data_IF_855781479043
#
_entry.id   IF_855781479043
#
_cell.length_a   1.000
_cell.length_b   1.000
_cell.length_c   1.000
_cell.angle_alpha   90.00
_cell.angle_beta   90.00
_cell.angle_gamma   90.00
#
_symmetry.space_group_name_H-M   'P 1'
#
loop_
_entity.id
_entity.type
_entity.pdbx_description
1 polymer ?
#
# COMPACT_ATOMS: atom_id res chain seq x y z
N UNK A 1 48.65 -15.78 3.06
CA UNK A 1 47.24 -15.27 3.82
C UNK A 1 46.10 -15.89 3.77
N UNK A 2 45.84 -16.54 4.84
CA UNK A 2 44.61 -17.33 5.21
C UNK A 2 43.49 -16.99 5.31
N UNK A 3 42.69 -16.76 3.65
CA UNK A 3 41.51 -16.70 3.27
C UNK A 3 40.20 -17.93 3.67
N UNK A 4 39.79 -17.12 4.87
CA UNK A 4 38.37 -17.08 5.56
C UNK A 4 37.56 -18.21 4.81
N UNK A 5 37.51 -19.22 4.67
CA UNK A 5 36.37 -19.89 4.51
C UNK A 5 35.01 -20.05 4.79
N UNK A 6 33.97 -18.86 4.17
CA UNK A 6 33.18 -19.10 4.84
C UNK A 6 32.37 -19.99 5.82
N UNK A 7 32.16 -20.31 6.96
CA UNK A 7 31.90 -21.28 7.71
C UNK A 7 30.32 -21.12 7.15
N UNK A 8 29.84 -22.52 7.37
CA UNK A 8 27.87 -22.86 6.96
C UNK A 8 27.58 -21.74 7.78
N UNK A 9 26.33 -21.20 7.55
CA UNK A 9 25.24 -20.19 8.07
C UNK A 9 24.91 -21.26 9.68
N UNK A 10 25.64 -20.93 10.86
CA UNK A 10 25.60 -20.86 12.11
C UNK A 10 24.08 -20.86 12.75
N UNK A 11 23.16 -21.11 13.63
CA UNK A 11 22.57 -21.04 14.56
C UNK A 11 22.32 -19.38 14.83
N UNK A 12 23.23 -18.36 14.87
CA UNK A 12 23.53 -17.28 14.75
C UNK A 12 22.87 -16.02 14.22
N UNK A 13 23.55 -17.02 12.36
CA UNK A 13 23.11 -16.63 11.41
C UNK A 13 21.76 -16.38 10.71
N UNK A 14 20.78 -17.83 11.51
CA UNK A 14 19.53 -17.83 10.80
C UNK A 14 18.86 -16.74 12.23
N UNK A 15 18.91 -17.00 13.51
CA UNK A 15 18.81 -15.84 14.06
C UNK A 15 18.41 -14.53 13.77
N UNK A 16 19.98 -14.29 13.40
CA UNK A 16 20.06 -12.63 12.81
C UNK A 16 19.36 -12.59 11.46
N UNK A 17 19.18 -13.43 10.57
CA UNK A 17 18.38 -13.33 9.44
C UNK A 17 16.49 -13.60 10.10
N UNK A 18 16.01 -14.09 10.77
CA UNK A 18 14.71 -14.10 11.30
C UNK A 18 14.56 -12.99 11.96
N UNK A 19 15.66 -11.84 12.29
CA UNK A 19 15.47 -10.97 12.86
C UNK A 19 15.09 -9.27 11.89
N UNK A 20 15.99 -9.67 10.82
CA UNK A 20 16.33 -9.11 9.85
C UNK A 20 14.62 -8.56 8.99
N UNK A 21 14.14 -10.42 8.99
CA UNK A 21 13.15 -10.46 8.12
C UNK A 21 11.51 -10.11 8.58
N UNK A 22 11.74 -9.81 10.19
CA UNK A 22 10.63 -9.45 11.27
C UNK A 22 10.93 -7.90 11.12
N UNK A 23 11.81 -7.49 11.47
CA UNK A 23 12.16 -6.05 10.98
C UNK A 23 11.68 -5.78 10.05
N UNK A 24 11.58 -6.31 8.89
CA UNK A 24 11.21 -5.80 7.54
C UNK A 24 9.79 -5.82 7.28
N UNK A 25 9.29 -7.05 8.05
CA UNK A 25 8.01 -7.38 7.76
C UNK A 25 7.26 -6.06 9.03
N UNK A 26 7.58 -5.41 9.94
CA UNK A 26 7.13 -4.38 10.42
C UNK A 26 7.24 -3.19 9.29
N UNK A 27 8.44 -2.87 8.87
CA UNK A 27 8.49 -1.52 7.87
C UNK A 27 7.83 -1.72 6.66
N UNK A 28 7.17 -3.15 6.37
CA UNK A 28 6.43 -3.09 5.44
C UNK A 28 4.58 -3.13 5.45
N UNK A 29 5.08 -3.07 7.14
CA UNK A 29 3.52 -3.42 7.72
C UNK A 29 2.36 -2.06 7.19
N UNK A 30 2.83 -0.97 7.35
CA UNK A 30 2.05 0.15 6.78
C UNK A 30 1.34 0.35 5.43
N UNK A 31 2.34 -0.02 4.65
CA UNK A 31 2.15 -0.33 3.04
C UNK A 31 1.25 -1.32 2.63
N UNK A 32 1.24 -2.28 3.55
CA UNK A 32 0.52 -3.29 2.78
C UNK A 32 -0.83 -3.10 3.55
N UNK A 33 -0.55 -2.59 5.05
CA UNK A 33 -2.22 -2.45 5.87
C UNK A 33 -3.02 -0.82 5.06
N UNK A 34 -2.35 -0.44 4.18
CA UNK A 34 -2.53 0.92 3.60
C UNK A 34 -3.38 -0.16 2.37
N UNK A 35 -2.50 -0.31 0.99
CA UNK A 35 -2.70 -1.17 0.01
C UNK A 35 -4.26 -1.95 0.35
N UNK A 36 -4.34 -2.73 1.62
CA UNK A 36 -5.96 -3.49 1.63
C UNK A 36 -6.84 -3.07 2.15
N UNK A 37 -6.65 -1.78 2.82
CA UNK A 37 -7.80 -0.62 2.95
C UNK A 37 -8.24 0.33 2.09
N UNK A 38 -6.75 0.51 1.30
CA UNK A 38 -7.75 1.27 -0.17
C UNK A 38 -8.27 0.22 -1.04
N UNK A 39 -7.87 -0.59 -1.05
CA UNK A 39 -8.76 -1.73 -1.96
C UNK A 39 -10.03 -1.85 -1.34
N UNK A 40 -10.24 -2.25 -0.09
CA UNK A 40 -11.25 -2.24 0.63
C UNK A 40 -12.37 -0.69 0.26
N UNK A 41 -11.83 0.26 -0.10
CA UNK A 41 -12.70 1.56 0.38
C UNK A 41 -13.09 1.15 -1.20
N UNK A 42 -12.22 1.27 -2.30
CA UNK A 42 -12.82 1.08 -4.07
C UNK A 42 -13.87 -0.04 -4.02
N UNK A 43 -13.84 -1.10 -2.96
CA UNK A 43 -15.12 -1.71 -3.39
C UNK A 43 -16.18 -0.84 -2.56
N UNK A 44 -16.24 0.12 -1.44
CA UNK A 44 -17.18 0.62 -1.13
C UNK A 44 -18.15 1.53 -2.11
N UNK A 45 -16.64 2.58 -2.98
CA UNK A 45 -17.36 3.63 -3.78
C UNK A 45 -17.52 2.72 -5.00
N UNK A 46 -17.38 1.53 -5.99
CA UNK A 46 -17.67 0.51 -6.53
C UNK A 46 -19.25 0.36 -5.91
N UNK A 47 -19.60 -0.26 -5.11
CA UNK A 47 -20.74 -0.50 -4.87
C UNK A 47 -21.84 0.54 -4.81
N UNK A 48 -21.75 1.76 -4.18
CA UNK A 48 -22.06 2.98 -4.08
C UNK A 48 -22.60 3.11 -5.47
N UNK A 49 -21.46 3.64 -6.20
CA UNK A 49 -21.54 4.27 -8.22
C UNK A 49 -22.74 2.92 -8.66
N UNK A 50 -22.95 1.51 -8.42
CA UNK A 50 -23.62 0.29 -8.56
C UNK A 50 -24.95 1.18 -8.34
N UNK A 51 -24.92 1.28 -7.12
CA UNK A 51 -26.23 2.11 -6.14
C UNK A 51 -26.79 2.66 -7.41
N UNK A 52 -26.07 3.63 -7.22
CA UNK A 52 -26.32 5.19 -8.30
C UNK A 52 -26.61 4.89 -9.32
N UNK A 53 -25.95 4.49 -10.25
CA UNK A 53 -26.19 3.50 -11.51
C UNK A 53 -27.33 2.87 -12.25
N UNK A 54 -28.06 2.05 -10.68
CA UNK A 54 -29.09 1.53 -10.71
C UNK A 54 -30.75 2.67 -10.80
N UNK A 55 -30.17 4.24 -9.74
CA UNK A 55 -30.89 4.63 -10.05
C UNK A 55 -31.61 5.59 -11.27
N UNK A 56 -32.94 5.73 -11.79
CA UNK A 56 -33.35 6.39 -13.15
C UNK A 56 -32.91 8.15 -12.35
N UNK A 57 -33.18 8.40 -13.30
CA UNK A 57 -32.66 10.28 -13.63
C UNK A 57 -33.19 11.14 -12.69
N UNK A 58 -34.94 10.59 -12.59
CA UNK A 58 -35.48 11.08 -11.62
C UNK A 58 -35.13 10.77 -10.14
N UNK A 59 -35.06 9.85 -9.76
CA UNK A 59 -34.80 9.93 -8.58
C UNK A 59 -33.37 10.40 -8.17
N UNK A 60 -32.16 10.48 -8.92
CA UNK A 60 -30.85 10.51 -8.48
C UNK A 60 -30.81 12.57 -8.18
N UNK A 61 -32.15 13.06 -9.60
CA UNK A 61 -32.00 14.98 -9.01
C UNK A 61 -33.29 14.67 -8.07
N UNK A 62 -33.74 14.51 -7.84
CA UNK A 62 -34.58 14.51 -6.51
C UNK A 62 -33.77 14.74 -4.95
N UNK A 63 -32.59 13.60 -5.34
CA UNK A 63 -31.67 13.63 -3.89
C UNK A 63 -30.82 14.17 -4.22
N UNK A 64 -30.08 14.79 -5.16
CA UNK A 64 -29.47 16.37 -5.45
C UNK A 64 -30.28 17.41 -5.23
N UNK A 65 -31.04 17.73 -5.78
CA UNK A 65 -31.94 18.88 -5.23
C UNK A 65 -32.42 19.12 -3.51
N UNK A 66 -33.06 17.94 -2.96
CA UNK A 66 -32.82 17.42 -1.56
C UNK A 66 -31.79 18.15 -0.81
N UNK A 67 -30.55 18.09 -1.94
CA UNK A 67 -29.06 18.27 -1.07
C UNK A 67 -28.79 19.45 -1.15
N UNK A 68 -29.50 20.38 -2.15
CA UNK A 68 -29.30 22.05 -2.71
C UNK A 68 -30.25 22.28 -2.04
N UNK A 69 -31.70 21.64 -1.32
CA UNK A 69 -32.66 22.32 -0.32
C UNK A 69 -32.11 22.66 0.90
N UNK A 70 -31.45 21.87 1.48
CA UNK A 70 -30.57 21.61 2.44
C UNK A 70 -29.38 22.75 2.91
N UNK A 71 -28.81 23.15 1.51
CA UNK A 71 -27.80 23.83 1.40
C UNK A 71 -28.06 24.82 1.64
N UNK A 72 -29.52 25.47 0.53
CA UNK A 72 -30.28 26.68 0.78
C UNK A 72 -30.62 26.83 2.33
N UNK A 73 -31.56 25.74 3.37
CA UNK A 73 -31.33 26.14 4.59
C UNK A 73 -30.50 26.53 5.69
N UNK A 74 -29.21 25.39 5.60
CA UNK A 74 -28.11 25.69 6.14
C UNK A 74 -27.31 27.28 5.72
N UNK A 75 -27.28 27.60 4.64
CA UNK A 75 -27.06 29.16 4.35
C UNK A 75 -28.00 30.09 5.06
N UNK A 76 -28.72 30.24 5.28
CA UNK A 76 -30.19 31.02 6.19
C UNK A 76 -30.09 30.93 7.73
N UNK A 77 -29.60 29.65 7.97
CA UNK A 77 -29.50 29.60 9.30
C UNK A 77 -28.55 30.12 9.74
N UNK A 78 -27.18 30.35 9.07
CA UNK A 78 -25.53 30.70 9.40
C UNK A 78 -25.42 29.52 10.68
N UNK A 79 -25.73 28.38 10.58
CA UNK A 79 -25.49 27.14 11.31
C UNK A 79 -23.95 26.73 11.51
N UNK A 80 -23.56 27.14 12.84
CA UNK A 80 -21.67 26.84 12.98
C UNK A 80 -21.62 25.23 13.16
N UNK A 81 -20.46 25.21 12.43
CA UNK A 81 -19.61 23.91 11.87
C UNK A 81 -19.62 23.12 13.33
N UNK A 82 -20.16 21.85 12.80
CA UNK A 82 -19.92 21.23 14.07
C UNK A 82 -18.80 20.14 14.11
N UNK A 83 -17.74 21.04 14.63
CA UNK A 83 -16.73 20.04 14.65
C UNK A 83 -16.59 19.34 15.99
N UNK A 84 -17.72 19.81 16.92
CA UNK A 84 -17.60 18.84 18.54
C UNK A 84 -17.73 16.80 18.21
N UNK A 85 -18.17 16.62 16.55
CA UNK A 85 -18.44 15.11 16.72
C UNK A 85 -17.06 14.97 15.91
N UNK A 86 -16.06 15.66 15.53
CA UNK A 86 -14.75 15.37 14.89
C UNK A 86 -13.89 15.40 15.77
N UNK A 87 -14.03 16.34 16.70
CA UNK A 87 -12.96 16.48 17.73
C UNK A 87 -13.04 15.05 19.12
N UNK A 88 -14.05 15.32 19.07
CA UNK A 88 -14.43 13.58 20.27
C UNK A 88 -14.08 12.46 19.60
N UNK A 89 -14.27 12.44 18.07
CA UNK A 89 -13.74 11.11 17.02
C UNK A 89 -12.58 11.17 17.45
N UNK A 90 -11.68 12.03 16.87
CA UNK A 90 -10.42 12.08 17.04
C UNK A 90 -9.51 11.68 18.58
N UNK A 91 -10.09 11.97 19.65
CA UNK A 91 -9.58 12.15 21.25
C UNK A 91 -9.88 10.94 21.57
N UNK A 92 -11.06 10.19 21.50
CA UNK A 92 -11.70 8.97 21.90
C UNK A 92 -10.90 7.67 21.76
N UNK A 93 -9.53 8.00 21.14
CA UNK A 93 -8.91 7.21 20.52
C UNK A 93 -8.39 5.76 22.13
N UNK A 94 -8.20 6.78 22.85
CA UNK A 94 -8.11 5.86 24.14
C UNK A 94 -9.53 5.10 24.90
N UNK A 95 -10.61 5.38 24.38
CA UNK A 95 -11.81 5.03 25.23
C UNK A 95 -12.68 3.98 24.20
N UNK A 96 -12.19 3.37 22.97
CA UNK A 96 -13.09 2.78 22.03
C UNK A 96 -12.81 1.16 22.55
N UNK A 97 -13.50 1.26 23.74
CA UNK A 97 -14.24 -0.53 24.10
C UNK A 97 -15.38 -0.09 22.43
N UNK A 98 -14.99 -1.32 21.58
CA UNK A 98 -15.69 -1.30 20.46
C UNK A 98 -15.09 -1.41 19.35
N UNK A 99 -14.29 -1.73 18.64
CA UNK A 99 -14.12 -3.05 18.08
C UNK A 99 -15.54 -3.16 17.36
N UNK A 100 -16.41 -2.51 16.66
CA UNK A 100 -17.11 -2.19 15.72
C UNK A 100 -16.55 -3.14 13.63
N UNK A 101 -16.34 -4.10 13.60
CA UNK A 101 -15.97 -4.50 12.40
C UNK A 101 -16.08 -4.31 11.24
N UNK A 102 -15.25 -3.97 10.59
CA UNK A 102 -15.75 -2.84 9.22
C UNK A 102 -17.09 -3.55 8.61
N UNK A 103 -17.71 -3.34 8.08
CA UNK A 103 -19.17 -3.42 7.54
C UNK A 103 -19.30 -2.81 6.21
N UNK A 104 -18.84 -3.36 5.02
CA UNK A 104 -18.64 -3.17 4.10
C UNK A 104 -20.57 -2.42 3.39
N UNK A 105 -21.43 -2.84 3.81
CA UNK A 105 -22.91 -2.57 3.33
C UNK A 105 -23.09 -0.86 4.51
N UNK A 106 -22.77 -1.34 5.83
CA UNK A 106 -23.13 0.17 6.12
C UNK A 106 -22.51 1.33 5.50
N UNK A 107 -21.51 0.94 5.60
CA UNK A 107 -20.40 1.74 4.76
C UNK A 107 -20.67 2.47 3.10
N UNK A 108 -21.21 1.43 2.74
CA UNK A 108 -21.66 1.73 1.53
C UNK A 108 -22.87 2.72 1.54
N UNK A 109 -24.21 1.94 2.56
CA UNK A 109 -25.06 3.00 2.96
C UNK A 109 -24.89 4.43 2.65
N UNK A 110 -23.76 4.98 3.70
CA UNK A 110 -23.32 6.15 4.56
C UNK A 110 -22.72 7.24 3.70
N UNK A 111 -22.32 6.06 2.35
CA UNK A 111 -21.70 7.07 1.37
C UNK A 111 -22.36 8.12 0.21
N UNK A 112 -22.30 9.10 0.67
CA UNK A 112 -22.79 10.20 -0.10
C UNK A 112 -21.97 10.64 -1.48
N UNK A 113 -20.77 10.76 -1.40
CA UNK A 113 -19.56 11.15 -2.07
C UNK A 113 -18.90 9.94 -2.40
N UNK A 114 -17.72 10.30 -3.48
CA UNK A 114 -16.16 10.14 -3.57
C UNK A 114 -15.51 11.42 -3.83
N UNK A 115 -14.30 11.01 -2.95
CA UNK A 115 -13.32 12.07 -2.99
C UNK A 115 -12.29 11.82 -3.92
N UNK A 116 -11.60 12.27 -4.66
CA UNK A 116 -10.40 12.06 -5.78
C UNK A 116 -9.00 13.15 -5.65
N UNK A 117 -8.01 13.43 -5.23
CA UNK A 117 -6.76 14.03 -5.40
C UNK A 117 -6.00 13.34 -5.96
N UNK A 118 -5.74 13.62 -7.15
CA UNK A 118 -5.09 13.17 -8.46
C UNK A 118 -3.63 13.22 -8.04
N UNK A 119 -2.65 13.95 -7.42
CA UNK A 119 -1.72 14.51 -7.34
C UNK A 119 -1.27 13.57 -6.28
N UNK A 120 -1.94 13.29 -4.63
CA UNK A 120 -1.17 12.36 -3.74
C UNK A 120 -2.43 11.15 -3.98
N UNK A 121 -2.45 10.49 -5.45
CA UNK A 121 -3.24 9.42 -6.20
C UNK A 121 -4.13 8.50 -4.53
N UNK A 122 -5.05 9.50 -4.24
CA UNK A 122 -5.92 9.43 -3.12
C UNK A 122 -7.48 9.37 -3.84
N UNK A 123 -8.02 8.26 -3.79
CA UNK A 123 -9.65 8.10 -3.63
C UNK A 123 -10.36 7.31 -2.64
N UNK A 124 -11.28 8.01 -2.06
CA UNK A 124 -11.60 7.62 -0.77
C UNK A 124 -13.50 8.04 -0.59
N UNK A 125 -14.10 7.04 -0.21
CA UNK A 125 -15.56 7.43 0.13
C UNK A 125 -15.35 8.64 1.11
N UNK A 126 -16.64 9.58 0.66
CA UNK A 126 -16.93 10.19 2.12
C UNK A 126 -18.64 9.87 2.46
N UNK A 127 -18.33 9.75 3.64
CA UNK A 127 -19.68 9.69 4.32
C UNK A 127 -20.49 10.85 5.56
N UNK A 128 -21.70 10.60 5.07
CA UNK A 128 -22.72 11.58 5.31
C UNK A 128 -22.66 12.26 6.66
N UNK A 129 -21.89 11.78 7.47
CA UNK A 129 -21.63 12.50 8.59
C UNK A 129 -20.33 11.75 9.50
N UNK A 130 -20.14 12.18 10.70
CA UNK A 130 -18.86 12.15 11.18
C UNK A 130 -18.96 11.29 12.35
N UNK A 131 -18.04 9.96 12.78
CA UNK A 131 -18.49 9.54 13.68
C UNK A 131 -17.18 8.91 13.36
N UNK A 132 -16.70 8.07 15.21
CA UNK A 132 -15.32 7.51 15.16
C UNK A 132 -14.92 6.25 14.16
N UNK A 133 -16.35 5.38 14.00
CA UNK A 133 -16.55 4.56 13.30
C UNK A 133 -16.03 4.81 12.16
N UNK A 134 -16.62 5.51 11.54
CA UNK A 134 -16.90 5.97 9.91
C UNK A 134 -15.12 6.74 9.78
N UNK A 135 -14.59 7.67 10.46
CA UNK A 135 -13.36 8.23 10.08
C UNK A 135 -12.58 6.99 9.91
N UNK A 136 -12.58 5.96 10.99
CA UNK A 136 -11.57 4.97 10.41
C UNK A 136 -11.52 4.11 9.14
N UNK A 137 -12.62 4.63 8.31
CA UNK A 137 -12.74 3.29 6.55
C UNK A 137 -12.55 4.77 6.07
N UNK A 138 -12.85 5.59 5.85
CA UNK A 138 -12.76 6.89 4.65
C UNK A 138 -12.53 8.53 5.63
N UNK A 139 -13.32 9.30 4.52
CA UNK A 139 -13.60 10.51 4.75
C UNK A 139 -15.47 10.85 5.28
N UNK A 140 -15.18 11.81 6.15
CA UNK A 140 -16.67 12.10 6.67
C UNK A 140 -17.01 13.37 6.09
N UNK A 141 -18.49 13.71 5.76
CA UNK A 141 -18.60 15.13 6.27
C UNK A 141 -18.82 16.17 7.66
N UNK A 142 -18.56 16.93 7.35
CA UNK A 142 -18.28 17.54 8.75
C UNK A 142 -19.99 18.09 9.16
N UNK A 143 -20.31 17.81 10.33
CA UNK A 143 -21.74 18.22 10.81
C UNK A 143 -22.06 19.31 10.54
N UNK A 144 -23.44 20.36 10.15
CA UNK A 144 -23.92 21.82 9.98
C UNK A 144 -22.87 22.16 8.89
N UNK A 145 -22.16 21.19 7.85
CA UNK A 145 -21.69 21.85 7.06
C UNK A 145 -22.72 21.66 5.85
N UNK A 146 -22.38 22.52 4.53
CA UNK A 146 -22.89 21.99 3.23
C UNK A 146 -23.10 20.73 2.61
N UNK A 147 -23.80 20.06 1.80
CA UNK A 147 -23.51 18.94 0.81
C UNK A 147 -22.43 19.24 -0.10
N UNK A 148 -21.90 18.49 -0.26
CA UNK A 148 -20.63 18.39 -1.54
C UNK A 148 -21.13 18.78 -2.80
N UNK A 149 -22.67 18.87 -2.91
CA UNK A 149 -23.41 19.73 -4.50
C UNK A 149 -23.16 20.82 -5.12
N UNK A 150 -21.94 21.71 -4.37
CA UNK A 150 -21.73 22.99 -4.65
C UNK A 150 -22.63 24.02 -4.82
N UNK A 151 -22.27 25.14 -5.38
CA UNK A 151 -23.14 26.04 -5.71
C UNK A 151 -23.06 27.42 -5.13
N UNK A 152 -23.37 28.48 -5.32
CA UNK A 152 -23.04 29.68 -4.46
C UNK A 152 -23.88 29.55 -2.67
N UNK A 153 -23.42 30.13 -1.86
CA UNK A 153 -23.55 30.02 -0.96
C UNK A 153 -23.23 28.91 -0.03
N UNK A 154 -22.42 27.92 -0.53
CA UNK A 154 -22.26 26.65 -0.46
C UNK A 154 -20.58 26.38 0.80
N UNK A 155 -20.58 25.78 1.66
CA UNK A 155 -18.99 25.42 2.08
C UNK A 155 -19.29 24.08 2.56
N UNK A 156 -18.77 23.03 1.92
CA UNK A 156 -18.79 21.60 2.54
C UNK A 156 -17.32 21.47 3.61
N UNK A 157 -17.58 21.09 4.59
CA UNK A 157 -16.56 20.17 5.12
C UNK A 157 -16.38 18.66 4.89
N UNK A 158 -15.05 18.31 4.97
CA UNK A 158 -14.62 16.78 4.33
C UNK A 158 -13.48 16.54 5.09
N UNK A 159 -13.95 15.96 6.43
CA UNK A 159 -12.68 15.37 7.23
C UNK A 159 -12.45 14.09 7.30
N UNK A 160 -11.08 13.76 7.54
CA UNK A 160 -10.64 12.48 7.65
C UNK A 160 -9.44 12.61 9.01
N UNK A 161 -8.88 10.88 8.94
CA UNK A 161 -7.61 11.23 10.37
C UNK A 161 -6.52 11.38 9.08
N UNK A 162 -5.44 11.57 10.14
CA UNK A 162 -4.37 11.38 9.68
C UNK A 162 -3.16 10.93 10.32
N UNK A 163 -2.23 10.17 9.61
CA UNK A 163 -1.24 9.20 10.37
C UNK A 163 -1.99 8.29 11.31
N UNK A 164 -3.08 7.51 10.75
CA UNK A 164 -3.36 6.12 11.54
C UNK A 164 -2.43 5.47 10.98
N UNK A 165 -2.03 3.69 11.81
CA UNK A 165 -1.46 2.92 11.42
C UNK A 165 -1.53 1.94 10.31
N UNK A 166 -2.96 2.15 10.14
CA UNK A 166 -3.63 1.29 9.02
C UNK A 166 -3.87 1.56 7.90
N UNK A 167 -4.41 3.08 7.81
CA UNK A 167 -4.84 3.23 6.30
C UNK A 167 -4.04 5.08 6.36
N UNK A 168 -3.71 5.31 4.91
CA UNK A 168 -3.43 6.40 4.54
C UNK A 168 -4.56 7.94 4.66
N UNK A 169 -5.86 8.07 4.44
CA UNK A 169 -6.51 8.70 4.09
C UNK A 169 -6.51 10.35 4.17
N UNK A 170 -6.06 10.86 5.14
CA UNK A 170 -5.78 12.45 4.80
C UNK A 170 -3.66 12.57 5.21
N UNK A 171 -3.33 11.93 5.35
CA UNK A 171 -1.98 11.81 5.70
C UNK A 171 -1.24 12.13 4.54
N UNK A 172 -1.42 12.29 3.61
CA UNK A 172 -0.59 13.26 2.52
C UNK A 172 -1.66 14.21 1.84
N UNK A 173 -2.49 14.66 2.68
CA UNK A 173 -3.22 16.11 2.13
C UNK A 173 -2.36 17.42 2.27
N UNK A 174 -1.31 17.45 3.81
CA UNK A 174 -0.70 18.44 3.88
C UNK A 174 0.69 18.79 2.35
N UNK A 175 0.84 17.81 1.73
CA UNK A 175 1.26 17.85 0.51
C UNK A 175 0.89 19.25 -0.95
N UNK A 176 -0.30 18.96 -0.55
CA UNK A 176 -1.47 19.66 -0.91
C UNK A 176 -0.64 21.55 -1.48
N UNK A 177 -0.89 21.63 -1.91
CA UNK A 177 0.01 23.24 -2.55
C UNK A 177 -1.50 24.37 -3.55
N UNK A 178 -1.42 25.57 -3.75
CA UNK A 178 -2.36 26.75 -4.11
C UNK A 178 -1.99 25.92 -5.55
N UNK A 179 -3.09 25.92 -6.56
CA UNK A 179 -3.62 25.21 -7.89
C UNK A 179 -3.56 24.12 -7.62
N UNK A 180 -3.37 22.87 -6.71
CA UNK A 180 -3.94 21.75 -7.16
C UNK A 180 -5.45 21.09 -6.95
N UNK A 181 -5.14 20.42 -7.46
CA UNK A 181 -7.41 20.05 -7.64
C UNK A 181 -7.31 18.53 -7.11
N UNK A 182 -8.71 18.78 -6.51
CA UNK A 182 -9.44 17.62 -6.03
C UNK A 182 -10.99 17.56 -7.07
N UNK A 183 -11.37 16.46 -6.85
CA UNK A 183 -12.85 16.22 -7.00
C UNK A 183 -13.92 15.50 -6.16
N UNK A 184 -15.18 15.78 -6.55
CA UNK A 184 -16.02 15.33 -6.15
C UNK A 184 -17.11 14.82 -6.93
N UNK A 185 -16.62 13.27 -6.70
CA UNK A 185 -18.02 12.50 -7.65
C UNK A 185 -19.42 12.54 -6.69
N UNK A 186 -20.56 12.75 -6.74
CA UNK A 186 -22.01 12.77 -6.00
C UNK A 186 -23.00 12.34 -6.80
N UNK A 187 -23.64 11.24 -6.89
CA UNK A 187 -24.56 10.80 -7.68
C UNK A 187 -23.90 10.83 -9.15
N UNK A 188 -25.04 11.21 -9.99
CA UNK A 188 -24.08 11.69 -11.22
C UNK A 188 -23.37 12.93 -12.05
N UNK A 189 -23.26 13.60 -10.88
CA UNK A 189 -22.57 14.76 -10.59
C UNK A 189 -20.79 14.81 -10.27
N UNK A 190 -20.39 15.32 -11.54
CA UNK A 190 -18.49 15.25 -11.20
C UNK A 190 -18.08 17.09 -11.03
N UNK A 191 -17.65 17.53 -9.66
CA UNK A 191 -17.34 18.71 -9.40
C UNK A 191 -15.93 18.77 -9.15
N UNK A 192 -15.31 19.77 -10.02
CA UNK A 192 -13.86 20.40 -9.91
C UNK A 192 -13.94 21.45 -8.68
N UNK A 193 -12.31 21.39 -8.15
CA UNK A 193 -12.50 22.41 -7.11
C UNK A 193 -10.48 22.28 -7.08
N UNK A 194 -10.27 23.74 -6.63
CA UNK A 194 -8.87 24.04 -7.22
C UNK A 194 -8.42 24.68 -6.04
N UNK A 195 -7.70 24.41 -5.00
CA UNK A 195 -6.77 24.77 -4.04
C UNK A 195 -6.36 26.12 -4.08
N UNK A 196 -6.75 27.36 -3.14
CA UNK A 196 -6.53 28.43 -3.17
C UNK A 196 -6.10 28.74 -1.87
N UNK A 197 -6.40 28.66 -0.70
CA UNK A 197 -6.04 28.37 0.29
C UNK A 197 -5.47 27.10 1.91
N UNK A 198 -4.51 27.21 2.12
CA UNK A 198 -4.19 26.71 3.23
C UNK A 198 -3.99 27.53 4.67
N UNK A 199 -4.35 26.70 5.93
CA UNK A 199 -4.32 27.68 7.26
C UNK A 199 -4.42 26.30 8.09
N UNK A 200 -3.47 26.70 9.19
CA UNK A 200 -3.65 25.95 10.75
C UNK A 200 -4.97 27.03 11.68
N UNK A 201 -5.57 25.42 12.23
CA UNK A 201 -6.47 26.83 13.23
C UNK A 201 -6.72 25.70 14.55
N UNK A 202 -6.77 26.21 15.44
CA UNK A 202 -7.51 25.71 17.08
C UNK A 202 -8.50 24.59 16.57
N UNK A 203 -8.95 23.83 17.34
CA UNK A 203 -9.69 22.88 16.88
C UNK A 203 -11.15 23.25 17.33
N UNK A 204 -11.35 24.25 18.20
CA UNK A 204 -12.62 24.98 18.52
C UNK A 204 -13.16 26.09 17.96
N UNK A 205 -11.60 26.82 16.82
CA UNK A 205 -11.56 27.83 15.32
C UNK A 205 -12.91 27.48 14.12
N UNK A 206 -14.15 27.39 14.50
CA UNK A 206 -15.15 27.07 13.39
C UNK A 206 -15.30 28.13 12.32
N UNK A 207 -14.58 29.58 12.37
CA UNK A 207 -15.00 30.59 11.68
C UNK A 207 -14.90 30.49 10.44
N UNK A 208 -13.00 29.98 10.10
CA UNK A 208 -12.97 29.41 8.52
C UNK A 208 -13.93 28.49 7.74
N UNK A 209 -14.58 27.49 8.65
CA UNK A 209 -15.57 26.69 8.23
C UNK A 209 -16.99 26.99 7.86
N UNK A 210 -17.03 28.55 7.93
CA UNK A 210 -18.44 28.96 7.94
C UNK A 210 -18.76 29.32 5.93
N UNK A 211 -19.90 29.41 5.78
CA UNK A 211 -20.60 29.49 4.47
C UNK A 211 -20.21 31.37 4.07
N UNK A 212 -19.24 31.30 3.11
CA UNK A 212 -18.89 32.41 2.60
C UNK A 212 -20.25 32.51 1.23
N UNK A 213 -21.03 34.23 1.85
CA UNK A 213 -21.56 34.49 0.39
C UNK A 213 -20.97 34.66 -1.28
N UNK A 214 -21.84 34.47 -2.04
CA UNK A 214 -21.18 34.17 -3.34
C UNK A 214 -20.44 33.03 -3.82
N UNK A 215 -20.06 32.61 -2.71
CA UNK A 215 -18.91 31.40 -2.83
C UNK A 215 -18.87 29.54 -2.95
N UNK A 216 -18.84 29.11 -3.89
CA UNK A 216 -18.80 27.27 -3.62
C UNK A 216 -17.64 26.64 -3.38
N UNK A 217 -17.34 26.83 -2.18
CA UNK A 217 -16.45 26.09 -1.68
C UNK A 217 -16.28 24.47 -0.93
N UNK A 218 -14.85 24.00 -1.20
CA UNK A 218 -15.06 22.60 -0.35
C UNK A 218 -13.55 22.66 0.39
N UNK A 219 -13.90 22.40 2.13
CA UNK A 219 -12.30 22.28 2.82
C UNK A 219 -12.52 20.66 2.65
N UNK A 220 -11.18 20.37 2.89
CA UNK A 220 -10.41 19.34 3.22
C UNK A 220 -10.24 19.42 4.58
N UNK A 221 -10.28 19.17 5.64
CA UNK A 221 -9.58 18.99 7.11
C UNK A 221 -9.25 18.05 7.80
N UNK A 222 -8.00 17.86 8.40
CA UNK A 222 -7.43 17.37 9.24
C UNK A 222 -6.35 17.35 10.34
N UNK A 223 -6.31 16.70 11.20
CA UNK A 223 -5.30 16.91 11.86
C UNK A 223 -4.01 17.35 12.09
N UNK A 224 -2.94 18.07 12.64
CA UNK A 224 -1.90 18.85 12.70
C UNK A 224 -1.20 19.66 13.45
N UNK A 225 0.13 19.42 14.42
CA UNK A 225 1.42 18.78 13.52
C UNK A 225 1.02 17.14 13.81
N UNK A 226 1.74 16.84 12.61
CA UNK A 226 2.02 14.84 12.56
C UNK A 226 2.15 14.26 13.76
N UNK A 227 1.48 13.41 14.33
CA UNK A 227 1.81 12.94 15.74
C UNK A 227 1.17 13.60 16.81
N UNK A 228 0.79 14.90 16.73
CA UNK A 228 0.72 15.88 17.85
C UNK A 228 -0.89 16.13 17.97
N UNK A 229 -1.03 15.91 16.71
CA UNK A 229 -2.84 16.57 16.68
C UNK A 229 -3.21 17.72 17.23
N UNK A 230 -2.76 18.73 17.93
CA UNK A 230 -3.48 19.58 18.80
C UNK A 230 -4.21 21.02 17.96
N UNK A 231 -3.89 20.87 16.29
CA UNK A 231 -4.44 21.58 15.73
C UNK A 231 -5.52 21.05 14.58
N UNK A 232 -5.81 21.71 13.49
CA UNK A 232 -6.58 21.31 12.65
C UNK A 232 -5.85 22.11 11.48
N UNK A 233 -5.51 21.30 10.09
CA UNK A 233 -5.30 21.28 8.91
C UNK A 233 -6.70 22.00 7.96
N UNK A 234 -6.20 22.78 7.50
CA UNK A 234 -7.64 23.33 6.23
C UNK A 234 -6.57 23.43 5.02
N UNK A 235 -7.14 22.67 4.21
CA UNK A 235 -6.98 22.86 2.60
C UNK A 235 -8.35 23.47 1.85
N UNK A 236 -8.34 24.70 1.32
CA UNK A 236 -9.66 24.79 0.85
C UNK A 236 -9.47 25.19 -0.59
N UNK A 237 -10.67 24.40 -1.03
CA UNK A 237 -10.80 24.34 -2.71
C UNK A 237 -12.20 25.79 -3.13
N UNK A 238 -11.48 26.63 -4.22
CA UNK A 238 -13.20 26.86 -4.77
C UNK A 238 -13.59 26.35 -6.19
N UNK A 239 -14.56 25.84 -6.58
CA UNK A 239 -15.13 25.49 -7.68
C UNK A 239 -14.44 25.72 -8.99
N UNK A 240 -14.11 25.21 -9.76
CA UNK A 240 -13.46 25.52 -11.30
C UNK A 240 -14.53 25.00 -12.15
N UNK A 241 -14.84 24.97 -13.76
CA UNK A 241 -15.71 24.00 -14.62
C UNK A 241 -14.75 22.69 -14.62
N UNK A 242 -15.80 21.13 -14.35
CA UNK A 242 -15.09 20.37 -15.20
C UNK A 242 -14.55 20.24 -16.26
N UNK A 243 -13.47 19.73 -16.31
CA UNK A 243 -12.81 19.48 -18.01
C UNK A 243 -12.29 18.00 -18.12
N UNK A 244 -12.64 17.68 -19.38
CA UNK A 244 -12.25 16.42 -19.96
C UNK A 244 -10.82 15.53 -18.93
N UNK A 245 -10.10 16.57 -19.14
CA UNK A 245 -8.54 15.61 -18.82
C UNK A 245 -8.84 15.67 -17.05
N UNK A 246 -9.82 16.27 -16.72
CA UNK A 246 -10.18 15.44 -15.03
C UNK A 246 -10.97 14.38 -14.64
N UNK A 247 -11.27 13.63 -15.72
CA UNK A 247 -11.38 12.27 -15.67
C UNK A 247 -10.30 11.61 -15.79
N UNK A 248 -9.47 11.82 -16.74
CA UNK A 248 -8.36 11.07 -16.66
C UNK A 248 -7.59 10.97 -15.98
N UNK A 249 -7.36 11.95 -14.94
CA UNK A 249 -6.88 12.27 -13.45
C UNK A 249 -7.50 11.71 -12.22
N UNK A 250 -8.65 11.70 -12.69
CA UNK A 250 -9.52 11.33 -11.56
C UNK A 250 -9.49 9.27 -11.47
N UNK A 251 -9.44 8.84 -12.50
CA UNK A 251 -9.65 7.49 -13.08
C UNK A 251 -7.90 7.05 -12.80
N UNK A 252 -6.51 7.70 -13.20
CA UNK A 252 -5.48 7.36 -12.50
C UNK A 252 -5.30 7.85 -10.99
N UNK A 253 -6.23 8.48 -9.80
CA UNK A 253 -6.25 7.95 -8.80
C UNK A 253 -6.77 6.92 -8.14
N UNK A 254 -7.79 6.45 -8.97
CA UNK A 254 -8.89 4.98 -8.39
C UNK A 254 -7.69 4.02 -9.17
N UNK A 255 -7.32 3.95 -10.10
CA UNK A 255 -6.59 3.56 -10.40
C UNK A 255 -4.94 2.57 -9.78
N UNK A 256 -4.19 3.80 -9.26
CA UNK A 256 -3.55 3.85 -8.21
C UNK A 256 -4.25 2.77 -7.30
N UNK A 257 -5.28 3.53 -6.51
CA UNK A 257 -5.51 2.65 -5.58
C UNK A 257 -6.11 1.17 -5.44
N UNK A 258 -6.29 0.83 -6.65
CA UNK A 258 -6.56 -0.82 -7.12
C UNK A 258 -4.98 -1.25 -6.80
N UNK A 259 -3.99 -0.78 -7.85
CA UNK A 259 -2.67 -1.28 -7.83
C UNK A 259 -2.27 -1.61 -7.02
N UNK A 260 -2.00 -0.44 -5.78
CA UNK A 260 -1.57 -0.80 -4.13
C UNK A 260 -1.42 -2.25 -3.67
N UNK A 261 -2.64 -2.78 -3.63
CA UNK A 261 -2.44 -4.60 -3.56
C UNK A 261 -1.83 -5.00 -4.02
N UNK A 262 -1.98 -5.31 -5.53
CA UNK A 262 -1.04 -5.85 -6.28
C UNK A 262 0.53 -5.63 -6.43
N UNK A 263 0.67 -4.64 -6.27
CA UNK A 263 2.29 -4.06 -5.68
C UNK A 263 2.63 -5.12 -4.73
N UNK A 264 1.89 -4.90 -3.76
CA UNK A 264 2.57 -5.34 -2.17
C UNK A 264 2.35 -6.33 -2.35
N UNK A 265 1.13 -7.25 -2.95
CA UNK A 265 1.54 -8.31 -2.86
C UNK A 265 2.05 -9.37 -3.90
N UNK A 266 3.00 -9.06 -5.18
CA UNK A 266 4.19 -9.27 -5.68
C UNK A 266 5.07 -8.87 -5.67
N UNK A 267 5.49 -7.68 -4.12
CA UNK A 267 6.45 -7.12 -3.34
C UNK A 267 6.58 -8.40 -2.22
N UNK A 268 5.60 -9.34 -1.81
CA UNK A 268 5.60 -10.48 -1.05
C UNK A 268 5.93 -11.83 -1.46
N UNK A 269 5.62 -11.65 -2.74
CA UNK A 269 5.69 -13.18 -3.54
C UNK A 269 7.41 -13.19 -3.69
N UNK A 270 7.91 -11.80 -4.53
CA UNK A 270 9.21 -11.72 -4.66
C UNK A 270 10.27 -12.06 -3.35
N UNK A 271 9.68 -11.58 -1.78
CA UNK A 271 10.74 -11.87 -0.85
C UNK A 271 10.19 -13.24 -0.51
N UNK A 272 9.27 -13.76 -0.49
CA UNK A 272 8.91 -15.24 -0.25
C UNK A 272 9.55 -16.15 -1.24
N UNK A 273 9.98 -16.09 -2.35
CA UNK A 273 10.61 -16.52 -3.51
C UNK A 273 12.23 -16.39 -3.10
N UNK A 274 12.76 -15.15 -2.69
CA UNK A 274 14.05 -14.70 -2.23
C UNK A 274 14.15 -15.71 -0.50
N UNK A 275 13.57 -15.65 -0.18
CA UNK A 275 13.90 -16.38 1.03
C UNK A 275 13.67 -17.91 0.75
N UNK A 276 13.08 -18.38 0.09
CA UNK A 276 12.89 -20.02 -0.62
C UNK A 276 14.65 -20.12 -1.31
N UNK A 277 14.64 -19.75 -2.20
CA UNK A 277 16.43 -19.26 -2.84
C UNK A 277 16.94 -19.65 -1.74
N UNK A 278 17.46 -18.47 -0.22
CA UNK A 278 18.26 -18.10 0.17
C UNK A 278 18.46 -19.87 0.90
N UNK A 279 16.78 -20.63 1.38
CA UNK A 279 16.83 -21.58 2.51
C UNK A 279 17.11 -22.60 1.82
N UNK A 280 16.76 -22.71 0.91
CA UNK A 280 17.36 -23.76 -0.45
C UNK A 280 18.98 -24.06 -0.77
N UNK A 281 19.36 -22.80 -0.87
CA UNK A 281 21.08 -22.69 -0.88
C UNK A 281 21.59 -23.27 0.65
N UNK A 282 20.92 -22.74 1.58
CA UNK A 282 21.70 -23.40 2.84
C UNK A 282 20.99 -25.08 3.76
N UNK A 283 19.74 -25.43 2.71
CA UNK A 283 19.69 -26.72 2.79
C UNK A 283 21.05 -27.75 2.25
N UNK A 284 20.92 -27.07 0.75
CA UNK A 284 22.19 -28.05 0.01
C UNK A 284 23.51 -27.88 0.62
N UNK A 285 23.69 -26.33 1.19
CA UNK A 285 24.91 -26.60 1.54
C UNK A 285 25.26 -27.13 3.20
N UNK A 286 24.23 -27.73 3.62
CA UNK A 286 24.29 -28.67 4.86
C UNK A 286 24.17 -30.03 4.82
N UNK A 287 23.91 -30.30 3.27
CA UNK A 287 24.26 -31.84 2.87
C UNK A 287 25.20 -32.39 2.06
N UNK A 288 26.08 -33.68 2.45
CA UNK A 288 26.76 -34.01 1.33
C UNK A 288 26.46 -34.88 0.56
N UNK A 289 26.82 -34.34 -1.29
CA UNK A 289 26.15 -35.69 -2.26
C UNK A 289 27.38 -36.51 -2.66
N UNK A 290 27.20 -37.20 -3.46
CA UNK A 290 28.42 -37.59 -3.75
C UNK A 290 28.51 -37.31 -5.47
N UNK A 291 29.79 -36.97 -5.47
CA UNK A 291 29.99 -36.75 -7.50
C UNK A 291 30.94 -38.34 -8.05
N UNK A 292 30.44 -38.79 -8.74
CA UNK A 292 30.72 -39.76 -9.21
C UNK A 292 31.30 -39.33 -10.68
N UNK A 293 32.60 -39.66 -10.90
CA UNK A 293 33.12 -39.44 -12.03
C UNK A 293 33.99 -40.43 -12.50
N UNK A 294 33.93 -40.53 -13.88
CA UNK A 294 34.47 -41.78 -15.03
C UNK A 294 36.51 -42.30 -14.42
N UNK A 295 36.23 -43.87 -14.48
CA UNK A 295 37.38 -44.16 -14.13
C UNK A 295 39.03 -43.43 -15.11
N UNK A 296 40.33 -43.31 -14.62
CA UNK A 296 41.62 -43.04 -15.03
C UNK A 296 41.50 -41.27 -15.51
N UNK A 297 40.81 -41.05 -14.66
CA UNK A 297 41.19 -39.23 -14.67
C UNK A 297 41.92 -38.85 -13.75
N UNK A 298 42.62 -37.84 -14.01
CA UNK A 298 43.01 -36.23 -13.01
C UNK A 298 41.97 -35.32 -13.10
N UNK A 299 41.74 -35.09 -11.76
CA UNK A 299 40.70 -34.31 -11.73
C UNK A 299 40.85 -33.25 -11.06
N UNK A 300 40.29 -31.70 -11.28
CA UNK A 300 40.62 -30.98 -10.56
C UNK A 300 39.02 -30.42 -10.59
N UNK A 301 38.63 -30.19 -9.04
CA UNK A 301 37.58 -29.51 -8.22
C UNK A 301 37.62 -28.34 -8.03
N UNK A 302 36.69 -27.28 -8.75
CA UNK A 302 37.29 -25.86 -8.72
C UNK A 302 36.24 -25.23 -7.86
N UNK A 303 36.20 -24.68 -7.44
CA UNK A 303 34.67 -23.61 -6.33
C UNK A 303 34.86 -22.26 -6.84
N UNK A 304 34.01 -21.45 -7.36
CA UNK A 304 34.06 -20.24 -8.07
C UNK A 304 35.64 -19.16 -7.79
N UNK A 305 36.48 -20.33 -8.48
CA UNK A 305 37.54 -19.83 -9.31
C UNK A 305 39.07 -20.76 -8.39
N UNK A 306 38.57 -21.10 -7.22
CA UNK A 306 39.57 -21.57 -6.52
C UNK A 306 39.63 -23.47 -6.60
N UNK A 307 40.53 -23.39 -6.66
CA UNK A 307 40.79 -24.65 -6.30
C UNK A 307 40.56 -25.53 -5.27
N UNK A 308 39.92 -26.78 -4.96
CA UNK A 308 39.06 -27.36 -3.53
C UNK A 308 39.74 -28.59 -3.47
N UNK A 309 40.11 -29.29 -4.67
CA UNK A 309 40.85 -30.82 -4.22
C UNK A 309 40.82 -31.06 -5.90
N UNK A 310 42.30 -32.17 -5.87
CA UNK A 310 42.68 -32.68 -7.02
C UNK A 310 42.71 -34.30 -6.75
N UNK A 311 42.40 -35.48 -7.48
CA UNK A 311 42.41 -36.31 -7.50
C UNK A 311 42.66 -36.98 -8.32
N UNK A 312 43.33 -38.25 -8.23
CA UNK A 312 43.66 -38.97 -9.53
C UNK A 312 42.91 -40.45 -8.92
N UNK A 313 42.10 -41.38 -10.07
CA UNK A 313 40.79 -42.48 -9.87
C UNK A 313 41.74 -43.64 -9.73
N UNK A 314 41.70 -44.72 -8.59
CA UNK A 314 42.11 -46.04 -8.68
C UNK A 314 41.61 -46.62 -9.95
N UNK A 315 42.20 -48.06 -9.80
CA UNK A 315 42.15 -49.12 -10.76
C UNK A 315 40.39 -49.84 -10.57
N UNK A 316 40.06 -49.20 -9.71
CA UNK A 316 38.50 -49.66 -9.61
C UNK A 316 36.88 -48.83 -10.65
N UNK A 317 37.52 -47.52 -11.04
CA UNK A 317 36.47 -46.95 -11.57
C UNK A 317 35.56 -46.20 -11.43
N UNK A 318 35.32 -45.52 -9.77
CA UNK A 318 34.65 -44.59 -9.83
C UNK A 318 34.98 -44.47 -8.02
N UNK A 319 36.01 -43.33 -8.44
CA UNK A 319 35.88 -42.55 -6.93
C UNK A 319 35.02 -41.55 -6.43
N UNK A 320 33.89 -42.28 -5.38
CA UNK A 320 32.83 -41.39 -4.57
C UNK A 320 33.50 -40.20 -4.12
N UNK A 321 33.35 -38.72 -4.70
CA UNK A 321 33.51 -37.52 -3.17
C UNK A 321 32.33 -37.20 -3.11
N UNK A 322 32.41 -37.32 -1.73
CA UNK A 322 31.04 -36.51 -1.09
C UNK A 322 31.47 -34.96 -0.76
N UNK A 323 30.76 -34.49 -1.84
CA UNK A 323 31.15 -32.96 -1.19
C UNK A 323 29.96 -32.20 -1.01
N UNK A 324 29.70 -30.83 -0.34
CA UNK A 324 28.57 -30.11 0.28
C UNK A 324 27.99 -29.56 -0.84
N UNK A 325 26.42 -29.49 -0.82
CA UNK A 325 26.04 -29.42 -2.07
C UNK A 325 26.46 -27.81 -2.28
N UNK A 326 26.58 -27.56 -3.76
CA UNK A 326 26.74 -26.02 -4.55
C UNK A 326 27.01 -26.03 -6.31
N UNK A 327 27.66 -24.74 -6.47
CA UNK A 327 27.96 -25.17 -7.62
C UNK A 327 29.37 -25.39 -8.05
N UNK A 328 29.71 -26.23 -8.81
CA UNK A 328 31.55 -26.44 -8.63
C UNK A 328 31.91 -26.56 -10.11
N UNK A 329 32.93 -26.34 -10.70
CA UNK A 329 33.83 -26.56 -12.34
C UNK A 329 34.58 -27.84 -11.75
N UNK A 330 34.19 -28.81 -12.45
CA UNK A 330 35.12 -29.94 -12.87
C UNK A 330 35.82 -29.76 -14.08
N UNK A 331 37.16 -30.08 -13.73
CA UNK A 331 37.77 -30.53 -14.88
C UNK A 331 38.45 -31.95 -15.07
N UNK A 332 37.96 -33.01 -16.13
CA UNK A 332 38.32 -34.24 -16.25
C UNK A 332 39.44 -34.22 -17.55
N UNK A 333 40.63 -34.45 -16.48
CA UNK A 333 41.82 -34.77 -17.60
C UNK A 333 41.88 -36.23 -18.02
N UNK A 334 42.06 -36.99 -18.86
CA UNK A 334 41.70 -38.16 -19.48
C UNK A 334 42.90 -38.11 -20.40
N UNK A 335 43.71 -39.43 -20.43
CA UNK A 335 44.55 -39.40 -21.93
C UNK A 335 44.43 -38.92 -23.10
N UNK A 336 42.80 -38.72 -23.54
CA UNK A 336 41.97 -38.25 -24.86
C UNK A 336 41.50 -36.67 -24.81
N UNK A 337 42.20 -36.23 -23.63
CA UNK A 337 41.98 -34.97 -23.55
C UNK A 337 41.91 -33.81 -22.24
N UNK A 338 41.25 -32.64 -22.12
CA UNK A 338 40.91 -32.15 -20.77
C UNK A 338 39.39 -31.49 -21.09
N UNK A 339 38.17 -32.47 -20.43
CA UNK A 339 37.01 -32.02 -20.37
C UNK A 339 36.72 -30.82 -19.13
N UNK A 340 35.70 -30.23 -19.07
CA UNK A 340 34.84 -29.19 -17.89
C UNK A 340 33.79 -29.37 -17.69
N UNK A 341 33.10 -30.00 -16.95
CA UNK A 341 31.75 -29.60 -16.52
C UNK A 341 31.21 -28.85 -15.18
N UNK A 342 30.01 -28.38 -15.27
CA UNK A 342 29.57 -27.87 -14.42
C UNK A 342 28.90 -29.04 -13.39
N UNK A 343 29.23 -28.94 -11.98
CA UNK A 343 28.74 -29.77 -11.34
C UNK A 343 27.25 -29.17 -10.24
N UNK A 344 26.60 -29.61 -10.47
CA UNK A 344 25.20 -29.20 -9.54
C UNK A 344 24.10 -29.98 -8.90
N UNK A 345 23.52 -29.46 -7.89
CA UNK A 345 22.46 -30.69 -7.20
C UNK A 345 21.01 -30.17 -7.94
N UNK A 346 20.49 -30.93 -8.43
CA UNK A 346 19.04 -30.19 -9.26
C UNK A 346 18.20 -30.35 -8.08
N UNK A 347 17.85 -30.71 -7.44
CA UNK A 347 16.80 -31.66 -5.89
C UNK A 347 17.91 -31.32 -5.09
N UNK A 348 17.06 -31.08 -3.61
CA UNK A 348 17.66 -31.09 -2.75
C UNK A 348 17.70 -32.90 -2.26
N UNK A 349 16.63 -33.89 -2.40
CA UNK A 349 16.65 -35.57 -2.29
C UNK A 349 17.36 -36.06 -3.44
N UNK A 350 18.31 -35.41 -3.91
CA UNK A 350 19.28 -36.06 -4.76
C UNK A 350 20.09 -36.79 -3.75
N UNK A 351 20.68 -37.55 -3.88
CA UNK A 351 22.19 -38.66 -3.40
C UNK A 351 23.48 -38.03 -4.27
N UNK A 352 23.82 -37.38 -5.45
CA UNK A 352 24.29 -37.31 -6.48
C UNK A 352 24.42 -35.85 -7.37
N UNK A 353 25.74 -35.12 -7.49
CA UNK A 353 25.93 -34.09 -7.88
C UNK A 353 24.97 -34.47 -9.96
N UNK A 354 24.81 -33.69 -10.29
CA UNK A 354 24.34 -33.52 -11.92
C UNK A 354 25.50 -32.78 -12.41
N UNK A 355 25.69 -33.20 -13.64
CA UNK A 355 27.55 -32.87 -14.67
C UNK A 355 26.87 -32.57 -15.93
N UNK A 356 26.92 -31.40 -16.22
CA UNK A 356 26.58 -30.36 -16.95
C UNK A 356 27.87 -30.48 -17.86
N UNK A 357 27.94 -30.57 -19.28
CA UNK A 357 29.20 -30.53 -19.97
C UNK A 357 29.83 -28.89 -20.06
N UNK A 358 30.33 -28.04 -20.24
CA UNK A 358 31.00 -26.66 -19.77
C UNK A 358 31.24 -26.17 -20.97
#
# INVERSE_FOLDING_TARGET
MTKRTRRPLGLIDIVIGCLLLAGFGVLCYPFASDAYVSYQNQQVIDRYRQQEARKNQMVLRREYNDYQQKNKQLAASQQVPGVASFNHAVNDQGTAKTAAKRNQQILTRQTVAQLTIPKIGLSLPVFDHTSDWLLQFGACLLDGTSYPTGGKNTHAVISAHRGVPNAELFTRVPALKKGDKFFISIGNHKLAYQIFKRQVIEPSDTRQLRIVPGQDLVTLMTCTPYMINSHRLLITGRRIPYVKADDEASSWAVWWNKLKLIVALLGAVIILGLIGFVMRGLMLGRKHYLLEVPAEATQVVVKRGRHIHSFKSDQTGVTDISLPGNHYRVAIVTPLGRTKYKAYVKKIRDKKFTLKRS
#
